data_IF_126342463056
#
_entry.id   IF_126342463056
#
_cell.length_a   1.000
_cell.length_b   1.000
_cell.length_c   1.000
_cell.angle_alpha   90.00
_cell.angle_beta   90.00
_cell.angle_gamma   90.00
#
_symmetry.space_group_name_H-M   'P 1'
#
loop_
_entity.id
_entity.type
_entity.pdbx_description
1 polymer ?
#
# COMPACT_ATOMS: atom_id res chain seq x y z
N UNK A 1 12.07 -9.71 -33.32
CA UNK A 1 13.14 -8.77 -32.15
C UNK A 1 12.36 -9.58 -30.79
N UNK A 2 13.23 -10.78 -30.52
CA UNK A 2 13.21 -11.59 -29.25
C UNK A 2 13.04 -10.49 -28.09
N UNK A 3 11.87 -10.33 -27.04
CA UNK A 3 11.66 -10.10 -26.40
C UNK A 3 11.85 -10.96 -25.33
N UNK A 4 13.63 -10.50 -24.90
CA UNK A 4 14.49 -11.32 -23.92
C UNK A 4 13.46 -10.94 -22.22
N UNK A 5 12.84 -12.56 -21.94
CA UNK A 5 12.03 -12.40 -21.36
C UNK A 5 13.19 -12.51 -19.55
N UNK A 6 13.51 -11.35 -19.18
CA UNK A 6 13.82 -10.86 -17.97
C UNK A 6 12.61 -10.88 -17.02
N UNK A 7 13.12 -11.85 -16.37
CA UNK A 7 12.68 -12.46 -15.08
C UNK A 7 11.20 -12.31 -14.69
N UNK A 8 10.28 -12.76 -15.22
CA UNK A 8 8.74 -12.86 -15.16
C UNK A 8 8.25 -11.34 -14.32
N UNK A 9 7.30 -11.00 -14.86
CA UNK A 9 7.13 -9.79 -14.34
C UNK A 9 6.15 -9.63 -13.36
N UNK A 10 6.90 -9.32 -12.04
CA UNK A 10 6.63 -9.24 -10.63
C UNK A 10 5.39 -8.01 -10.14
N UNK A 11 6.14 -6.59 -10.94
CA UNK A 11 5.18 -5.36 -10.55
C UNK A 11 4.59 -4.89 -12.48
N UNK A 12 3.24 -4.87 -11.60
CA UNK A 12 2.27 -4.24 -12.83
C UNK A 12 1.62 -2.95 -12.66
N UNK A 13 1.96 -2.12 -13.53
CA UNK A 13 1.12 -0.98 -13.58
C UNK A 13 -0.30 -0.51 -14.28
N UNK A 14 -1.33 -0.58 -13.92
CA UNK A 14 -2.51 -0.62 -15.20
C UNK A 14 -3.00 1.05 -14.38
N UNK A 15 -4.09 1.86 -14.82
CA UNK A 15 -4.88 2.57 -14.56
C UNK A 15 -5.88 2.50 -14.08
N UNK A 16 -6.36 3.37 -13.41
CA UNK A 16 -7.55 2.47 -13.02
C UNK A 16 -7.82 1.60 -11.54
N UNK A 17 -5.95 0.45 -11.77
CA UNK A 17 -6.02 -0.28 -10.77
C UNK A 17 -5.39 0.67 -9.51
N UNK A 18 -5.41 0.00 -8.46
CA UNK A 18 -5.10 1.19 -7.14
C UNK A 18 -4.78 2.47 -7.56
N UNK A 19 -4.99 3.43 -8.37
CA UNK A 19 -4.83 4.40 -8.52
C UNK A 19 -3.83 4.73 -9.68
N UNK A 20 -3.59 3.46 -10.32
CA UNK A 20 -2.21 3.69 -11.38
C UNK A 20 -1.14 3.20 -10.37
N UNK A 21 -1.08 2.97 -9.51
CA UNK A 21 0.58 2.68 -8.22
C UNK A 21 0.96 1.61 -8.80
N UNK A 22 2.22 1.16 -8.81
CA UNK A 22 2.62 -0.08 -9.11
C UNK A 22 2.35 -0.71 -8.16
N UNK A 23 2.08 -2.10 -8.00
CA UNK A 23 1.45 -3.35 -7.40
C UNK A 23 2.03 -4.31 -8.28
N UNK A 24 1.98 -5.49 -6.85
CA UNK A 24 2.46 -7.06 -7.34
C UNK A 24 1.41 -7.46 -8.18
N UNK A 25 1.71 -7.86 -9.27
CA UNK A 25 1.69 -8.66 -10.44
C UNK A 25 0.26 -9.59 -10.05
N UNK A 26 -0.97 -9.85 -10.64
CA UNK A 26 -2.21 -10.56 -9.96
C UNK A 26 -2.62 -10.30 -8.84
N UNK A 27 -2.46 -9.05 -8.06
CA UNK A 27 -2.94 -8.88 -7.17
C UNK A 27 -2.88 -7.17 -6.48
N UNK A 28 -3.71 -6.98 -5.48
CA UNK A 28 -4.19 -5.48 -5.40
C UNK A 28 -2.99 -4.96 -3.69
N UNK A 29 -2.04 -5.35 -4.17
CA UNK A 29 -0.97 -5.16 -3.12
C UNK A 29 0.01 -3.86 -3.61
N UNK A 30 -0.23 -2.64 -3.18
CA UNK A 30 1.22 -1.64 -3.89
C UNK A 30 2.10 -2.43 -3.05
N UNK A 31 3.21 -1.63 -4.06
CA UNK A 31 4.46 -1.48 -3.69
C UNK A 31 4.79 -0.54 -3.07
N UNK A 32 4.01 0.27 -2.38
CA UNK A 32 4.24 1.15 -1.18
C UNK A 32 3.82 0.46 0.13
N UNK A 33 2.54 -0.29 -0.32
CA UNK A 33 2.34 -1.35 1.12
C UNK A 33 3.77 -2.27 1.38
N UNK A 34 4.38 -2.72 0.87
CA UNK A 34 5.56 -4.12 1.41
C UNK A 34 6.33 -3.14 1.71
N UNK A 35 6.73 -1.64 1.17
CA UNK A 35 7.70 -0.66 1.20
C UNK A 35 7.28 -0.16 2.72
N UNK A 36 6.12 0.48 3.66
CA UNK A 36 5.76 0.51 4.46
C UNK A 36 6.40 -0.24 5.61
N UNK A 37 5.67 -1.86 5.45
CA UNK A 37 5.30 -2.89 6.30
C UNK A 37 7.71 -3.13 6.23
N UNK A 38 7.99 -3.58 5.27
CA UNK A 38 9.79 -3.46 5.31
C UNK A 38 10.19 -2.09 6.09
N UNK A 39 10.01 -0.99 5.93
CA UNK A 39 10.83 -0.17 6.29
C UNK A 39 10.02 0.49 7.48
N UNK A 40 8.98 1.10 7.73
CA UNK A 40 8.50 1.76 9.25
C UNK A 40 7.78 0.30 10.20
N UNK A 41 7.83 -0.68 9.77
CA UNK A 41 7.12 -1.77 10.57
C UNK A 41 8.00 -2.59 10.69
N UNK A 42 9.30 -2.76 10.46
CA UNK A 42 10.26 -3.72 10.85
C UNK A 42 10.51 -5.18 9.91
N UNK A 43 8.98 -5.30 9.56
CA UNK A 43 8.75 -6.82 9.09
C UNK A 43 9.82 -7.38 8.28
N UNK A 44 10.54 -8.20 7.85
CA UNK A 44 11.68 -8.80 7.41
C UNK A 44 10.68 -9.38 6.16
N UNK A 45 11.82 -9.97 5.51
CA UNK A 45 10.32 -9.66 3.73
C UNK A 45 10.13 -11.34 4.24
N UNK A 46 9.96 -12.40 5.11
CA UNK A 46 9.69 -13.57 5.17
C UNK A 46 8.23 -13.30 5.92
N UNK A 47 8.28 -12.39 6.97
CA UNK A 47 7.29 -12.02 7.80
C UNK A 47 6.48 -11.37 7.42
N UNK A 48 6.53 -10.46 5.79
CA UNK A 48 5.46 -10.32 4.79
C UNK A 48 4.80 -11.31 4.10
N UNK A 49 5.68 -12.06 3.61
CA UNK A 49 5.01 -12.99 3.21
C UNK A 49 3.97 -14.16 3.86
N UNK A 50 4.12 -14.23 5.49
CA UNK A 50 3.47 -14.94 5.95
C UNK A 50 2.26 -14.39 6.31
N UNK A 51 2.57 -12.88 6.65
CA UNK A 51 1.09 -11.81 6.23
C UNK A 51 0.50 -12.32 5.30
N UNK A 52 0.91 -11.86 3.76
CA UNK A 52 -0.05 -12.24 2.92
C UNK A 52 0.45 -13.57 1.94
N UNK A 53 -0.07 -14.71 2.40
CA UNK A 53 0.08 -16.19 1.67
C UNK A 53 0.01 -15.90 0.33
N UNK A 54 -0.53 -15.22 -0.18
CA UNK A 54 -0.79 -15.18 -2.01
C UNK A 54 0.24 -14.61 -2.39
N UNK A 55 1.60 -13.66 -2.21
CA UNK A 55 2.49 -13.60 -2.42
C UNK A 55 3.56 -14.35 -2.11
N UNK A 56 4.84 -14.09 -3.05
CA UNK A 56 5.99 -15.18 -3.03
C UNK A 56 6.78 -14.17 -2.36
N UNK A 57 8.13 -14.97 -1.88
CA UNK A 57 9.34 -14.04 -1.47
C UNK A 57 9.41 -13.00 -2.89
N UNK A 58 9.84 -13.94 -3.75
CA UNK A 58 10.10 -12.74 -4.80
C UNK A 58 9.70 -11.68 -5.78
N UNK A 59 7.97 -12.11 -5.42
CA UNK A 59 7.26 -10.24 -5.30
C UNK A 59 7.85 -9.75 -4.80
N UNK A 60 7.96 -9.73 -2.92
CA UNK A 60 8.46 -8.52 -2.00
C UNK A 60 9.67 -8.46 -2.67
N UNK A 61 11.14 -8.97 -2.48
CA UNK A 61 11.67 -8.52 -3.11
C UNK A 61 11.77 -7.79 -4.65
N UNK A 62 11.21 -8.66 -5.69
CA UNK A 62 11.03 -7.25 -6.90
C UNK A 62 10.20 -5.96 -6.25
N UNK A 63 9.23 -5.59 -5.51
CA UNK A 63 8.68 -4.62 -5.13
C UNK A 63 9.84 -3.66 -4.28
N UNK A 64 10.48 -4.19 -3.45
CA UNK A 64 11.85 -3.82 -2.77
C UNK A 64 13.05 -2.93 -3.85
N UNK A 65 13.23 -3.76 -5.00
CA UNK A 65 13.91 -3.53 -6.07
C UNK A 65 13.38 -2.12 -6.93
N UNK A 66 11.75 -2.51 -6.79
CA UNK A 66 11.22 -1.41 -8.06
C UNK A 66 11.42 0.16 -7.07
N UNK A 67 11.06 -0.08 -5.59
CA UNK A 67 11.34 0.85 -4.68
C UNK A 67 12.44 1.53 -4.83
N UNK A 68 13.61 0.59 -4.69
CA UNK A 68 15.30 1.60 -4.92
C UNK A 68 15.71 2.17 -6.15
N UNK A 69 14.52 1.55 -7.33
CA UNK A 69 15.00 2.14 -8.33
C UNK A 69 14.36 3.41 -8.94
N UNK A 70 12.89 3.77 -8.24
CA UNK A 70 11.70 4.70 -8.08
C UNK A 70 11.83 5.45 -6.67
N UNK A 71 12.80 5.56 -6.07
CA UNK A 71 12.80 6.21 -4.31
C UNK A 71 11.67 6.93 -3.94
N UNK A 72 12.16 8.44 -5.08
CA UNK A 72 11.84 9.75 -4.64
C UNK A 72 9.95 9.47 -5.33
N UNK A 73 9.45 9.08 -5.83
CA UNK A 73 8.08 8.73 -6.42
C UNK A 73 7.06 8.32 -5.36
N UNK A 74 7.95 6.98 -5.23
CA UNK A 74 7.14 6.43 -3.83
C UNK A 74 6.76 6.82 -2.69
N UNK A 75 8.00 7.32 -2.33
CA UNK A 75 8.24 8.48 -1.04
C UNK A 75 6.92 9.33 -1.30
N UNK A 76 7.11 9.99 -2.15
CA UNK A 76 5.91 11.07 -2.49
C UNK A 76 5.02 10.49 -2.72
N UNK A 77 4.48 9.49 -3.14
CA UNK A 77 3.38 8.73 -3.07
C UNK A 77 2.66 8.41 -1.86
N UNK A 78 3.60 7.79 -1.02
CA UNK A 78 2.98 7.17 0.64
C UNK A 78 2.91 8.64 1.56
N UNK A 79 3.71 10.10 1.32
CA UNK A 79 3.41 10.88 1.81
C UNK A 79 1.99 11.36 1.31
N UNK A 80 1.50 11.92 0.12
CA UNK A 80 0.23 12.11 -0.56
C UNK A 80 -0.95 11.50 0.02
N UNK A 81 -0.80 9.99 0.04
CA UNK A 81 -1.88 9.05 0.74
C UNK A 81 -1.97 9.81 1.76
N UNK A 82 -1.03 9.78 3.18
CA UNK A 82 -1.21 10.01 4.50
C UNK A 82 -1.64 11.55 4.52
N UNK A 83 -1.51 11.90 3.66
CA UNK A 83 -2.12 13.53 3.84
C UNK A 83 -3.39 13.84 3.31
N UNK A 84 -3.97 12.86 2.18
CA UNK A 84 -5.13 12.41 1.64
C UNK A 84 -6.00 11.87 2.86
N UNK A 85 -5.52 11.27 3.29
CA UNK A 85 -6.25 10.34 4.32
C UNK A 85 -6.63 10.88 5.88
N UNK A 86 -5.49 11.89 6.23
CA UNK A 86 -5.83 12.64 7.26
C UNK A 86 -6.40 13.98 7.19
N UNK A 87 -6.32 14.63 5.80
CA UNK A 87 -7.62 15.34 5.27
C UNK A 87 -8.95 14.84 5.50
N UNK A 88 -9.26 13.56 5.03
CA UNK A 88 -10.79 12.95 4.52
C UNK A 88 -10.62 12.35 6.01
N UNK A 89 -10.12 11.73 6.84
CA UNK A 89 -10.29 11.48 8.13
C UNK A 89 -11.05 12.96 9.11
N UNK A 90 -10.66 14.38 9.09
CA UNK A 90 -10.35 15.08 9.63
C UNK A 90 -12.22 16.18 8.95
N UNK A 91 -12.21 15.55 7.70
CA UNK A 91 -13.71 16.25 6.73
C UNK A 91 -14.78 15.50 7.16
N UNK A 92 -14.50 13.98 7.35
CA UNK A 92 -15.58 13.60 7.55
C UNK A 92 -15.50 12.35 8.78
N UNK A 93 -16.02 12.73 10.12
CA UNK A 93 -15.72 12.44 11.15
C UNK A 93 -17.04 10.46 11.14
N UNK A 94 -16.43 10.15 12.05
CA UNK A 94 -16.86 8.29 11.54
C UNK A 94 -18.41 8.37 11.66
N UNK A 95 -19.06 7.51 11.52
CA UNK A 95 -21.24 7.31 12.08
C UNK A 95 -20.77 6.94 13.65
N UNK A 96 -19.68 6.40 13.69
CA UNK A 96 -19.67 5.98 15.56
C UNK A 96 -19.39 6.82 16.12
N UNK A 97 -18.55 7.95 16.02
CA UNK A 97 -18.35 9.14 16.60
C UNK A 97 -19.37 9.97 16.54
N UNK A 98 -19.94 10.23 15.80
CA UNK A 98 -21.22 10.81 15.63
C UNK A 98 -22.20 10.23 16.18
N UNK A 99 -22.11 8.83 16.26
CA UNK A 99 -23.68 8.06 16.85
C UNK A 99 -23.36 8.26 18.80
N UNK A 100 -21.33 7.83 19.13
CA UNK A 100 -21.43 8.09 20.80
C UNK A 100 -21.74 9.80 21.30
N UNK A 101 -21.66 10.36 20.43
CA UNK A 101 -22.04 12.14 20.87
C UNK A 101 -23.67 12.21 21.26
N UNK A 102 -24.16 11.95 19.98
CA UNK A 102 -25.62 11.90 20.11
C UNK A 102 -26.21 10.66 21.47
N UNK A 103 -25.39 9.80 21.79
CA UNK A 103 -25.97 8.89 23.08
C UNK A 103 -25.77 9.28 24.42
N UNK A 104 -24.95 10.21 24.23
CA UNK A 104 -23.62 10.88 25.93
C UNK A 104 -24.65 12.03 25.90
N UNK A 105 -25.38 12.84 25.36
CA UNK A 105 -26.48 14.15 25.12
C UNK A 105 -28.03 14.06 26.03
N UNK A 106 -27.98 12.24 25.44
CA UNK A 106 -29.26 11.82 26.38
C UNK A 106 -29.92 11.61 27.57
N UNK A 107 -28.85 12.11 28.47
CA UNK A 107 -28.99 11.57 30.07
C UNK A 107 -29.51 13.41 30.88
N UNK A 108 -30.64 13.62 30.35
CA UNK A 108 -31.19 14.34 31.34
C UNK A 108 -32.57 14.57 31.59
#
# INVERSE_FOLDING_TARGET
MSKTSTITEHIEITPGICGGKPRIAGHRIRVEDIVICHEKMGFSPDEIVSQYPSITLADVYAALTYYHDHLEEIRQQILEDEEFARTMQAETPSLVAKKLRDSHGKKD
#
